data_IF_147617078720
#
_entry.id   IF_147617078720
#
_cell.length_a   1.000
_cell.length_b   1.000
_cell.length_c   1.000
_cell.angle_alpha   90.00
_cell.angle_beta   90.00
_cell.angle_gamma   90.00
#
_symmetry.space_group_name_H-M   'P 1'
#
loop_
_entity.id
_entity.type
_entity.pdbx_description
1 polymer ?
#
# COMPACT_ATOMS: atom_id res chain seq x y z
N UNK A 1 -27.53 15.88 -69.92
CA UNK A 1 -26.62 16.78 -69.38
C UNK A 1 -26.54 16.79 -68.01
N UNK A 2 -28.22 16.73 -67.51
CA UNK A 2 -28.53 17.28 -65.88
C UNK A 2 -28.33 15.87 -65.23
N UNK A 3 -28.29 14.67 -65.50
CA UNK A 3 -27.95 13.48 -64.89
C UNK A 3 -26.42 13.44 -64.72
N UNK A 4 -25.36 13.82 -65.43
CA UNK A 4 -23.71 13.47 -65.32
C UNK A 4 -23.74 14.26 -63.97
N UNK A 5 -24.33 16.01 -63.99
CA UNK A 5 -24.17 16.55 -62.90
C UNK A 5 -23.70 16.20 -61.44
N UNK A 6 -25.22 15.71 -61.56
CA UNK A 6 -25.41 14.99 -59.97
C UNK A 6 -24.57 13.74 -59.38
N UNK A 7 -24.36 13.02 -60.95
CA UNK A 7 -23.88 11.77 -60.60
C UNK A 7 -21.86 12.13 -59.83
N UNK A 8 -21.41 12.98 -60.73
CA UNK A 8 -20.51 13.71 -60.23
C UNK A 8 -20.30 14.44 -58.64
N UNK A 9 -21.52 15.35 -58.84
CA UNK A 9 -21.49 16.03 -57.24
C UNK A 9 -21.44 14.96 -56.24
N UNK A 10 -22.37 13.65 -56.11
CA UNK A 10 -22.76 12.64 -55.16
C UNK A 10 -21.03 12.00 -55.05
N UNK A 11 -20.62 11.29 -55.88
CA UNK A 11 -19.60 11.21 -55.87
C UNK A 11 -18.09 12.21 -55.12
N UNK A 12 -18.13 13.26 -55.20
CA UNK A 12 -17.35 14.16 -54.77
C UNK A 12 -17.37 13.89 -53.48
N UNK A 13 -19.08 14.75 -52.73
CA UNK A 13 -19.68 14.42 -51.71
C UNK A 13 -18.93 13.24 -50.81
N UNK A 14 -19.13 11.92 -51.33
CA UNK A 14 -19.30 10.85 -51.00
C UNK A 14 -17.42 10.60 -50.50
N UNK A 15 -16.68 11.15 -51.21
CA UNK A 15 -15.19 11.27 -51.13
C UNK A 15 -15.03 12.30 -50.25
N UNK A 16 -15.31 13.12 -50.21
CA UNK A 16 -14.77 14.14 -49.08
C UNK A 16 -15.60 13.77 -47.27
N UNK A 17 -16.89 12.86 -47.58
CA UNK A 17 -17.19 12.25 -46.42
C UNK A 17 -16.12 11.03 -45.76
N UNK A 18 -15.56 10.15 -46.54
CA UNK A 18 -14.88 9.32 -46.21
C UNK A 18 -13.89 9.73 -45.56
N UNK A 19 -13.02 11.03 -46.70
CA UNK A 19 -11.52 11.27 -46.88
C UNK A 19 -11.80 12.13 -45.17
N UNK A 20 -12.47 12.96 -44.89
CA UNK A 20 -12.80 13.19 -43.53
C UNK A 20 -13.37 12.49 -42.57
N UNK A 21 -13.74 11.07 -42.72
CA UNK A 21 -13.70 10.10 -41.60
C UNK A 21 -11.97 9.49 -41.40
N UNK A 22 -11.65 9.38 -42.60
CA UNK A 22 -10.28 9.02 -42.24
C UNK A 22 -9.32 10.03 -41.59
N UNK A 23 -9.66 10.84 -41.81
CA UNK A 23 -8.82 12.02 -41.00
C UNK A 23 -9.08 12.47 -39.49
N UNK A 24 -10.66 12.03 -38.79
CA UNK A 24 -11.03 11.95 -37.71
C UNK A 24 -10.39 11.05 -37.43
N UNK A 25 -10.50 9.58 -37.81
CA UNK A 25 -9.66 8.36 -37.15
C UNK A 25 -8.19 8.88 -37.02
N UNK A 26 -7.17 9.66 -37.83
CA UNK A 26 -5.69 9.68 -37.39
C UNK A 26 -5.79 10.85 -36.76
N UNK A 27 -6.76 11.95 -36.48
CA UNK A 27 -6.76 12.48 -35.31
C UNK A 27 -6.60 11.94 -34.16
N UNK A 28 -7.65 11.20 -33.90
CA UNK A 28 -8.26 10.39 -32.85
C UNK A 28 -7.04 9.46 -32.32
N UNK A 29 -6.72 8.89 -33.35
CA UNK A 29 -5.28 8.02 -33.48
C UNK A 29 -3.88 8.73 -32.54
N UNK A 30 -4.03 10.19 -33.61
CA UNK A 30 -2.64 10.56 -32.92
C UNK A 30 -2.72 11.76 -31.29
N UNK A 31 -4.35 11.52 -31.52
CA UNK A 31 -4.39 12.32 -29.94
C UNK A 31 -4.41 11.50 -28.76
N UNK A 32 -4.61 10.01 -29.44
CA UNK A 32 -4.78 8.49 -28.59
C UNK A 32 -3.09 8.32 -27.98
N UNK A 33 -2.22 8.36 -28.98
CA UNK A 33 -0.81 8.33 -28.48
C UNK A 33 -0.39 9.32 -27.68
N UNK A 34 -0.60 10.34 -27.40
CA UNK A 34 -0.53 11.63 -26.86
C UNK A 34 -1.32 11.84 -24.96
N UNK A 35 -2.74 11.14 -25.17
CA UNK A 35 -4.14 11.63 -24.14
C UNK A 35 -4.65 9.98 -24.27
N UNK A 36 -4.32 9.50 -23.42
CA UNK A 36 -5.22 8.25 -23.46
C UNK A 36 -6.22 8.34 -23.62
N UNK A 37 -7.45 8.63 -24.34
CA UNK A 37 -8.91 8.56 -24.51
C UNK A 37 -9.67 7.40 -23.82
N UNK A 38 -8.24 6.42 -23.60
CA UNK A 38 -9.15 5.38 -22.56
C UNK A 38 -9.51 5.42 -21.25
N UNK A 39 -11.04 5.34 -20.65
CA UNK A 39 -11.57 5.77 -19.44
C UNK A 39 -11.36 4.49 -18.84
N UNK A 40 -10.44 4.47 -17.57
CA UNK A 40 -10.70 3.07 -16.70
C UNK A 40 -11.93 3.36 -16.13
N UNK A 41 -12.70 1.79 -16.71
CA UNK A 41 -13.92 1.73 -15.85
C UNK A 41 -13.95 0.25 -15.26
N UNK A 42 -13.00 0.29 -14.58
CA UNK A 42 -12.36 -0.73 -13.50
C UNK A 42 -12.89 0.07 -12.14
N UNK A 43 -13.30 -0.96 -11.04
CA UNK A 43 -13.85 -0.50 -10.29
C UNK A 43 -13.29 0.36 -9.52
N UNK A 44 -11.52 0.10 -9.27
CA UNK A 44 -10.64 0.59 -7.89
C UNK A 44 -9.84 1.24 -9.14
N UNK A 45 -10.04 1.58 -10.26
CA UNK A 45 -9.65 2.59 -11.47
C UNK A 45 -7.84 2.23 -11.25
N UNK A 46 -7.98 0.83 -11.42
CA UNK A 46 -6.28 0.44 -11.81
C UNK A 46 -5.52 0.57 -12.87
N UNK A 47 -6.28 1.14 -13.91
CA UNK A 47 -5.37 2.25 -14.53
C UNK A 47 -4.92 3.75 -14.21
N UNK A 48 -5.78 4.18 -13.64
CA UNK A 48 -5.43 5.57 -13.33
C UNK A 48 -4.14 5.34 -12.13
N UNK A 49 -3.39 6.36 -12.66
CA UNK A 49 -1.77 6.50 -11.27
C UNK A 49 -2.84 7.39 -10.29
N UNK A 50 -1.93 7.32 -8.99
CA UNK A 50 -2.55 8.00 -8.40
C UNK A 50 -1.84 9.58 -7.86
N UNK A 51 -2.61 10.41 -7.71
CA UNK A 51 -2.06 11.97 -7.56
C UNK A 51 -0.88 11.66 -6.90
N UNK A 52 0.03 11.14 -5.62
CA UNK A 52 0.78 10.97 -5.12
C UNK A 52 1.70 10.51 -6.13
N UNK A 53 1.93 9.14 -6.77
CA UNK A 53 2.23 8.93 -8.08
C UNK A 53 2.81 10.16 -9.06
N UNK A 54 1.50 11.11 -9.38
CA UNK A 54 1.65 12.40 -10.55
C UNK A 54 2.60 13.27 -9.51
N UNK A 55 2.47 13.34 -8.66
CA UNK A 55 3.45 14.54 -7.44
C UNK A 55 4.76 13.87 -7.59
N UNK A 56 5.27 12.48 -7.24
CA UNK A 56 6.73 11.94 -7.41
C UNK A 56 7.05 12.37 -8.52
N UNK A 57 6.27 12.08 -9.55
CA UNK A 57 7.01 12.21 -11.21
C UNK A 57 7.55 13.60 -11.79
N UNK A 58 6.89 14.29 -10.98
CA UNK A 58 6.99 15.94 -11.13
C UNK A 58 8.41 16.57 -10.68
N UNK A 59 8.54 16.09 -9.33
CA UNK A 59 9.80 15.79 -8.48
C UNK A 59 10.93 15.36 -9.25
N UNK A 60 10.55 14.12 -10.07
CA UNK A 60 12.08 13.41 -10.82
C UNK A 60 12.86 14.19 -11.72
N UNK A 61 13.82 15.13 -11.48
CA UNK A 61 14.88 15.93 -11.97
C UNK A 61 15.46 15.30 -12.77
N UNK A 62 16.59 14.01 -12.25
CA UNK A 62 17.22 13.54 -13.10
C UNK A 62 16.96 12.42 -13.77
N UNK A 63 17.50 11.63 -14.87
CA UNK A 63 17.52 10.84 -15.54
C UNK A 63 17.48 9.38 -14.80
N UNK A 64 16.62 8.67 -15.05
CA UNK A 64 16.36 6.96 -14.60
C UNK A 64 15.94 6.20 -15.57
N UNK A 65 16.86 5.28 -15.46
CA UNK A 65 16.87 4.39 -16.85
C UNK A 65 15.83 3.04 -16.30
N UNK A 66 14.88 2.73 -16.97
CA UNK A 66 14.16 1.41 -16.42
C UNK A 66 14.40 -0.03 -17.23
N UNK A 67 15.27 -0.92 -16.72
CA UNK A 67 15.21 -2.02 -17.40
C UNK A 67 14.28 -3.25 -17.29
N UNK A 68 13.22 -3.29 -18.32
CA UNK A 68 12.09 -4.29 -18.19
C UNK A 68 13.02 -5.47 -18.66
N UNK A 69 12.96 -6.46 -17.86
CA UNK A 69 13.65 -7.74 -18.45
C UNK A 69 12.91 -8.77 -18.87
N UNK A 70 12.26 -8.32 -19.60
CA UNK A 70 11.63 -9.28 -20.83
C UNK A 70 11.48 -8.58 -21.56
N UNK A 71 11.24 -9.25 -23.08
CA UNK A 71 11.08 -8.83 -24.54
C UNK A 71 9.72 -7.92 -24.54
N UNK A 72 9.62 -7.09 -25.42
CA UNK A 72 7.91 -5.96 -25.32
C UNK A 72 7.12 -7.33 -25.35
N UNK A 73 6.95 -8.21 -26.33
CA UNK A 73 5.96 -9.60 -26.47
C UNK A 73 5.63 -9.80 -25.34
N UNK A 74 6.66 -10.10 -24.63
CA UNK A 74 6.44 -11.14 -23.34
C UNK A 74 5.99 -9.93 -21.98
N UNK A 75 6.00 -8.74 -22.16
CA UNK A 75 5.70 -8.38 -21.27
C UNK A 75 3.95 -8.31 -20.93
N UNK A 76 3.53 -8.25 -19.89
CA UNK A 76 2.04 -8.64 -19.70
C UNK A 76 1.30 -6.98 -20.22
N UNK A 77 0.08 -6.81 -20.37
CA UNK A 77 -0.52 -6.01 -20.66
C UNK A 77 -0.82 -4.66 -19.68
N UNK A 78 -0.68 -5.25 -18.62
CA UNK A 78 -0.70 -4.18 -17.58
C UNK A 78 0.61 -3.63 -17.10
N UNK A 79 1.57 -4.09 -17.21
CA UNK A 79 2.79 -3.52 -16.62
C UNK A 79 3.41 -2.42 -17.83
N UNK A 80 3.00 -3.11 -19.51
CA UNK A 80 2.88 -2.45 -20.52
C UNK A 80 1.98 -0.77 -20.38
N UNK A 81 1.04 -1.11 -19.70
CA UNK A 81 0.08 0.03 -19.64
C UNK A 81 0.86 1.02 -18.67
N UNK A 82 1.14 0.51 -17.70
CA UNK A 82 1.72 1.56 -16.61
C UNK A 82 3.07 2.22 -17.00
N UNK A 83 3.96 1.14 -17.62
CA UNK A 83 4.94 2.31 -18.46
C UNK A 83 4.43 3.21 -19.62
N UNK A 84 3.60 3.00 -20.15
CA UNK A 84 2.99 4.69 -20.58
C UNK A 84 2.89 5.08 -20.44
N UNK A 85 1.99 4.85 -18.73
CA UNK A 85 1.29 5.91 -17.92
C UNK A 85 2.82 6.57 -17.29
N UNK A 86 3.52 5.92 -17.06
CA UNK A 86 4.82 6.70 -16.26
C UNK A 86 5.47 7.65 -17.59
N UNK A 87 5.83 7.36 -18.88
CA UNK A 87 6.02 7.72 -20.43
C UNK A 87 4.95 9.17 -20.36
N UNK A 88 4.18 9.33 -19.88
CA UNK A 88 3.14 10.38 -20.23
C UNK A 88 3.45 11.54 -19.38
N UNK A 89 4.01 11.05 -17.90
CA UNK A 89 3.86 11.87 -16.97
C UNK A 89 5.16 12.50 -16.91
N UNK A 90 6.32 11.99 -17.32
CA UNK A 90 7.89 12.60 -17.45
C UNK A 90 8.60 11.95 -18.25
N UNK A 91 9.51 12.94 -18.98
CA UNK A 91 10.08 12.30 -19.61
C UNK A 91 11.57 11.99 -19.21
N UNK A 92 11.71 12.51 -18.13
CA UNK A 92 12.85 11.84 -17.25
C UNK A 92 13.14 10.19 -17.13
N UNK A 93 11.92 9.34 -16.96
CA UNK A 93 11.80 8.31 -16.89
C UNK A 93 12.33 7.18 -18.07
N UNK A 94 13.45 6.96 -18.64
CA UNK A 94 12.98 5.97 -19.98
C UNK A 94 13.04 4.59 -19.65
N UNK A 95 12.35 4.01 -20.40
CA UNK A 95 12.04 2.26 -20.39
C UNK A 95 12.59 1.60 -21.11
N UNK A 96 13.56 0.36 -20.98
CA UNK A 96 14.52 -0.07 -21.73
C UNK A 96 13.85 -1.94 -21.90
N UNK A 97 13.33 -2.54 -22.79
CA UNK A 97 13.37 -4.11 -22.91
C UNK A 97 14.57 -4.86 -23.33
N UNK A 98 14.76 -5.52 -22.43
CA UNK A 98 16.25 -6.50 -22.08
C UNK A 98 15.53 -7.68 -22.08
N UNK A 99 16.13 -8.63 -23.18
CA UNK A 99 16.05 -10.12 -22.91
C UNK A 99 16.85 -10.31 -22.02
N UNK A 100 17.15 -11.26 -21.05
CA UNK A 100 17.90 -11.37 -20.04
C UNK A 100 18.30 -12.79 -20.39
N UNK A 101 18.34 -13.79 -21.40
CA UNK A 101 19.17 -14.51 -22.13
C UNK A 101 20.58 -14.01 -23.01
N UNK A 102 19.84 -12.92 -23.59
CA UNK A 102 20.98 -12.29 -24.39
C UNK A 102 21.65 -11.15 -23.90
N UNK A 103 21.50 -11.09 -22.14
CA UNK A 103 22.09 -9.74 -21.82
C UNK A 103 22.52 -10.11 -20.19
N UNK A 104 23.27 -11.49 -19.99
CA UNK A 104 23.66 -11.81 -19.11
C UNK A 104 24.76 -10.63 -18.58
N UNK A 105 26.10 -10.25 -19.11
CA UNK A 105 26.95 -9.63 -18.82
C UNK A 105 26.21 -8.27 -17.83
N UNK A 106 24.99 -7.64 -18.33
CA UNK A 106 24.18 -6.69 -17.76
C UNK A 106 23.84 -6.88 -16.62
N UNK A 107 23.00 -8.24 -16.27
CA UNK A 107 22.53 -9.03 -15.23
C UNK A 107 23.51 -9.34 -14.13
N UNK A 108 25.12 -9.15 -14.22
CA UNK A 108 25.78 -9.88 -13.46
C UNK A 108 26.03 -8.43 -12.67
N UNK A 109 26.09 -7.38 -13.20
CA UNK A 109 26.39 -6.18 -12.08
C UNK A 109 25.44 -6.11 -11.42
N UNK A 110 24.06 -6.63 -11.04
CA UNK A 110 22.83 -6.26 -10.28
C UNK A 110 22.74 -7.62 -9.07
N UNK A 111 23.62 -8.55 -9.57
CA UNK A 111 23.31 -10.09 -9.01
C UNK A 111 24.79 -10.05 -7.93
N UNK A 112 25.51 -8.77 -8.23
CA UNK A 112 26.88 -9.05 -7.13
C UNK A 112 26.50 -9.11 -5.54
N UNK A 113 25.52 -8.39 -5.10
CA UNK A 113 25.11 -8.10 -3.57
C UNK A 113 24.34 -9.21 -3.30
N UNK A 114 24.15 -10.30 -4.23
CA UNK A 114 23.23 -11.71 -3.62
C UNK A 114 21.36 -11.48 -4.18
N UNK A 115 21.05 -10.18 -4.67
CA UNK A 115 20.09 -10.24 -5.31
C UNK A 115 19.35 -11.00 -6.35
N UNK A 116 18.28 -11.68 -6.05
CA UNK A 116 18.33 -12.15 -7.20
C UNK A 116 16.96 -11.12 -8.36
N UNK A 117 17.91 -12.02 -9.48
CA UNK A 117 17.15 -10.89 -10.70
C UNK A 117 16.52 -12.27 -11.74
N UNK A 118 14.48 -12.01 -11.69
CA UNK A 118 14.19 -12.58 -12.27
C UNK A 118 13.88 -12.26 -13.51
N UNK A 119 12.91 -12.85 -14.51
CA UNK A 119 12.19 -12.58 -15.71
C UNK A 119 11.12 -12.07 -15.50
N UNK A 120 11.28 -10.50 -15.77
CA UNK A 120 9.53 -9.82 -15.83
C UNK A 120 10.15 -8.88 -14.73
N UNK A 121 11.28 -9.16 -13.80
CA UNK A 121 11.07 -7.68 -13.07
C UNK A 121 12.10 -6.54 -13.53
N UNK A 122 11.98 -5.08 -13.17
CA UNK A 122 12.19 -4.11 -13.55
C UNK A 122 13.63 -3.33 -12.90
N UNK A 123 14.48 -3.25 -13.37
CA UNK A 123 15.46 -2.68 -12.71
C UNK A 123 15.55 -1.15 -12.75
N UNK A 124 15.08 -0.06 -11.92
CA UNK A 124 15.63 1.22 -12.10
C UNK A 124 16.87 1.52 -11.72
N UNK A 125 17.68 2.36 -12.38
CA UNK A 125 19.24 2.86 -12.43
C UNK A 125 19.00 4.30 -12.85
N UNK A 126 19.89 4.84 -11.98
CA UNK A 126 20.43 6.58 -11.78
C UNK A 126 21.49 6.53 -11.54
N UNK A 127 22.69 6.98 -12.09
CA UNK A 127 24.20 6.81 -11.70
C UNK A 127 24.58 5.27 -11.28
N UNK A 128 25.00 5.27 -10.13
CA UNK A 128 25.37 4.81 -9.02
C UNK A 128 24.10 3.30 -8.57
N UNK A 129 23.57 4.14 -8.70
CA UNK A 129 22.12 3.51 -7.81
C UNK A 129 21.20 2.93 -8.48
N UNK A 130 20.95 1.52 -7.83
CA UNK A 130 19.62 0.67 -8.66
C UNK A 130 18.91 0.62 -7.72
N UNK A 131 17.87 0.18 -8.20
CA UNK A 131 16.36 -0.69 -7.22
C UNK A 131 16.10 -1.76 -8.30
N UNK A 132 15.76 -2.78 -7.70
CA UNK A 132 15.06 -3.71 -8.44
C UNK A 132 13.64 -4.12 -7.86
N UNK A 133 12.46 -4.12 -8.94
CA UNK A 133 10.99 -4.32 -8.72
C UNK A 133 11.02 -5.55 -9.35
N UNK A 134 10.67 -6.43 -8.11
CA UNK A 134 9.35 -7.37 -9.10
C UNK A 134 8.31 -7.58 -9.29
N UNK A 135 8.29 -7.71 -10.34
CA UNK A 135 6.69 -7.25 -10.99
C UNK A 135 5.62 -8.76 -10.32
N UNK A 136 6.11 -9.84 -9.92
CA UNK A 136 6.13 -10.98 -9.83
C UNK A 136 4.86 -10.75 -8.45
N UNK A 137 6.15 -10.40 -7.36
CA UNK A 137 5.14 -10.37 -6.10
C UNK A 137 4.64 -8.59 -5.74
N UNK A 138 4.67 -7.85 -6.58
CA UNK A 138 3.37 -6.97 -7.11
C UNK A 138 2.03 -7.32 -6.62
N UNK A 139 1.78 -8.69 -7.39
CA UNK A 139 0.36 -9.49 -7.32
C UNK A 139 0.15 -10.24 -6.26
N UNK A 140 -0.69 -10.01 -4.97
CA UNK A 140 -0.99 -10.78 -3.47
C UNK A 140 -2.36 -11.58 -4.18
N UNK A 141 -2.98 -12.66 -3.45
CA UNK A 141 -4.00 -12.95 -3.29
C UNK A 141 -4.74 -12.21 -1.91
N UNK A 142 -5.75 -11.85 -2.14
CA UNK A 142 -6.41 -11.17 -0.65
C UNK A 142 -7.63 -12.35 -0.32
N UNK A 143 -7.53 -12.78 0.63
CA UNK A 143 -8.97 -13.85 1.30
C UNK A 143 -9.95 -12.83 1.47
N UNK A 144 -11.33 -12.86 0.73
CA UNK A 144 -12.04 -12.34 1.71
C UNK A 144 -12.58 -13.22 1.86
N UNK A 145 -13.86 -12.42 3.27
CA UNK A 145 -15.14 -13.72 3.84
C UNK A 145 -16.04 -14.38 2.31
N UNK A 146 -15.78 -14.40 1.48
CA UNK A 146 -16.35 -15.05 0.48
C UNK A 146 -16.34 -15.95 -0.31
N UNK A 147 -16.25 -16.66 -0.97
CA UNK A 147 -15.47 -18.00 -2.18
C UNK A 147 -14.47 -17.12 -3.39
N UNK A 148 -14.92 -15.77 -2.84
CA UNK A 148 -14.18 -14.88 -4.28
C UNK A 148 -12.68 -14.67 -3.52
N UNK A 149 -11.46 -15.26 -4.67
CA UNK A 149 -10.46 -14.83 -4.81
C UNK A 149 -9.99 -13.55 -5.68
N UNK A 150 -10.17 -12.58 -4.52
CA UNK A 150 -9.28 -11.20 -5.07
C UNK A 150 -7.70 -10.92 -4.87
N UNK A 151 -7.42 -10.02 -5.57
CA UNK A 151 -6.10 -10.03 -5.86
C UNK A 151 -5.68 -8.81 -5.27
N UNK A 152 -4.92 -8.09 -4.39
CA UNK A 152 -4.18 -6.75 -4.58
C UNK A 152 -2.91 -6.68 -5.97
N UNK A 153 -2.92 -5.48 -6.10
CA UNK A 153 -1.94 -5.07 -7.06
C UNK A 153 -1.17 -3.44 -6.43
N UNK A 154 -0.14 -4.21 -6.44
CA UNK A 154 0.67 -3.05 -5.64
C UNK A 154 2.41 -2.21 -6.95
N UNK A 155 2.03 -2.32 -8.16
CA UNK A 155 2.72 -2.40 -8.93
C UNK A 155 3.37 -0.77 -9.12
N UNK A 156 2.31 -0.09 -8.61
CA UNK A 156 2.48 1.66 -8.75
C UNK A 156 3.34 1.69 -7.76
N UNK A 157 3.05 1.47 -6.37
CA UNK A 157 3.52 2.04 -5.25
C UNK A 157 5.50 1.50 -5.56
N UNK A 158 5.48 -0.09 -6.15
CA UNK A 158 6.97 -0.70 -6.08
C UNK A 158 7.56 0.47 -6.97
N UNK A 159 7.26 0.24 -8.36
CA UNK A 159 7.61 1.44 -9.73
C UNK A 159 7.67 2.72 -9.09
N UNK A 160 6.56 3.30 -8.62
CA UNK A 160 7.26 4.90 -8.06
C UNK A 160 8.27 5.10 -7.14
N UNK A 161 7.98 4.13 -5.58
CA UNK A 161 9.27 4.07 -4.60
C UNK A 161 10.54 3.74 -5.59
N UNK A 162 10.55 2.90 -6.65
CA UNK A 162 11.71 2.76 -7.49
C UNK A 162 12.57 3.76 -7.90
N UNK A 163 11.77 4.18 -8.78
CA UNK A 163 11.98 5.59 -9.08
C UNK A 163 12.39 6.68 -8.32
N UNK A 164 11.74 7.27 -7.45
CA UNK A 164 12.53 8.41 -6.72
C UNK A 164 13.82 7.55 -5.70
N UNK A 165 13.38 6.41 -5.31
CA UNK A 165 14.86 5.93 -4.16
C UNK A 165 15.93 6.83 -5.44
N UNK A 166 15.99 5.86 -6.59
CA UNK A 166 17.25 6.05 -7.21
C UNK A 166 17.58 7.08 -7.64
N UNK A 167 16.96 8.47 -8.51
CA UNK A 167 16.61 9.29 -7.85
C UNK A 167 17.47 10.55 -6.73
N UNK A 168 17.30 9.98 -5.69
CA UNK A 168 17.79 9.91 -4.29
C UNK A 168 17.08 11.23 -3.86
N UNK A 169 14.91 10.99 -4.36
CA UNK A 169 14.25 11.98 -3.20
C UNK A 169 13.97 11.31 -2.39
N UNK A 170 14.25 10.32 -2.44
CA UNK A 170 14.06 9.28 -0.69
C UNK A 170 15.10 9.67 0.32
N UNK A 171 14.49 10.01 1.68
CA UNK A 171 15.72 9.80 2.71
C UNK A 171 15.16 8.67 3.05
N UNK A 172 16.51 7.96 3.57
CA UNK A 172 16.74 6.38 3.59
C UNK A 172 16.90 6.82 5.59
N UNK A 173 15.82 6.16 5.82
CA UNK A 173 15.68 6.35 7.34
C UNK A 173 16.26 4.55 7.88
N UNK A 174 16.76 4.63 8.81
CA UNK A 174 17.59 3.22 9.67
C UNK A 174 16.38 2.86 10.93
N UNK A 175 15.91 1.68 10.56
CA UNK A 175 15.29 0.88 11.31
C UNK A 175 15.91 -0.27 12.27
N UNK A 176 16.41 -0.26 13.45
CA UNK A 176 17.09 -1.03 14.19
C UNK A 176 16.29 -1.91 14.58
N UNK A 177 16.22 -3.33 14.34
CA UNK A 177 15.77 -4.65 15.47
C UNK A 177 16.53 -4.94 16.32
N UNK A 178 15.91 -4.92 17.90
CA UNK A 178 16.87 -4.79 19.17
C UNK A 178 16.78 -6.63 19.09
N UNK A 179 18.26 -7.35 19.27
CA UNK A 179 18.64 -8.70 19.94
C UNK A 179 19.30 -8.55 20.92
N UNK A 180 19.19 -9.82 21.74
CA UNK A 180 19.52 -10.04 23.39
C UNK A 180 18.86 -9.91 24.27
N UNK A 181 17.25 -10.04 23.47
CA UNK A 181 16.36 -10.37 25.01
C UNK A 181 15.38 -11.55 23.95
N UNK A 182 15.99 -12.07 23.50
CA UNK A 182 15.07 -13.63 22.83
C UNK A 182 14.26 -12.96 21.60
N UNK A 183 14.40 -12.01 21.02
CA UNK A 183 13.34 -11.48 20.21
C UNK A 183 12.68 -12.21 19.02
N UNK A 184 11.59 -12.03 18.34
CA UNK A 184 11.33 -13.23 17.00
C UNK A 184 12.08 -11.49 16.06
N UNK A 185 11.53 -12.62 15.05
CA UNK A 185 11.59 -11.54 13.83
C UNK A 185 10.29 -12.19 12.51
N UNK A 186 9.85 -10.85 12.13
CA UNK A 186 9.26 -11.01 11.38
C UNK A 186 9.67 -10.26 9.85
N UNK A 187 9.54 -11.69 8.83
CA UNK A 187 9.47 -11.62 7.47
C UNK A 187 8.65 -10.61 6.81
N UNK A 188 7.26 -10.48 7.26
CA UNK A 188 6.59 -9.40 6.61
C UNK A 188 6.87 -8.15 6.68
N UNK A 189 6.97 -7.77 7.98
CA UNK A 189 7.82 -6.15 8.54
C UNK A 189 8.86 -6.15 7.75
N UNK A 190 10.04 -6.95 7.59
CA UNK A 190 11.09 -6.40 7.06
C UNK A 190 10.81 -6.38 5.53
N UNK A 191 9.99 -6.80 4.69
CA UNK A 191 9.76 -7.06 3.26
C UNK A 191 8.89 -5.27 3.47
N UNK A 192 8.23 -5.31 4.21
CA UNK A 192 7.19 -3.67 3.94
C UNK A 192 8.55 -2.82 4.39
N UNK A 193 9.37 -3.03 5.02
CA UNK A 193 11.01 -1.91 5.51
C UNK A 193 11.68 -1.86 4.31
N UNK A 194 11.72 -2.87 3.59
CA UNK A 194 12.61 -2.70 1.96
C UNK A 194 12.05 -2.38 0.86
N UNK A 195 10.60 -2.39 0.94
CA UNK A 195 9.61 -1.96 -0.10
C UNK A 195 10.08 -0.47 0.05
N UNK A 196 9.58 -0.38 1.28
CA UNK A 196 9.93 1.52 1.39
C UNK A 196 10.93 2.02 1.26
N UNK A 197 12.11 0.89 1.19
CA UNK A 197 13.36 1.53 1.04
C UNK A 197 14.36 2.13 2.30
N UNK A 198 13.88 1.72 3.59
CA UNK A 198 14.70 1.58 4.70
C UNK A 198 15.89 0.52 4.96
N UNK A 199 16.60 1.58 5.63
CA UNK A 199 17.77 0.42 5.79
C UNK A 199 17.18 0.04 6.82
N UNK A 200 17.18 -1.77 6.70
CA UNK A 200 17.12 -2.54 8.20
C UNK A 200 19.10 -2.89 8.64
N UNK A 201 18.90 -2.54 10.03
CA UNK A 201 19.95 -4.04 10.66
C UNK A 201 19.47 -4.16 11.74
N UNK A 202 20.53 -4.35 12.66
CA UNK A 202 20.12 -5.40 14.22
C UNK A 202 21.25 -4.77 15.25
N UNK A 203 20.76 -4.63 16.41
CA UNK A 203 21.90 -3.62 17.43
C UNK A 203 21.42 -4.47 18.65
N UNK A 204 22.66 -4.89 19.64
CA UNK A 204 22.16 -5.10 21.03
C UNK A 204 22.58 -4.27 21.52
N UNK A 205 21.43 -3.48 22.31
CA UNK A 205 21.70 -2.24 23.24
C UNK A 205 22.51 -2.57 24.60
N UNK A 206 22.24 -3.56 25.07
CA UNK A 206 22.93 -3.92 26.27
C UNK A 206 25.00 -3.72 26.07
N UNK A 207 25.19 -4.12 24.73
CA UNK A 207 26.53 -4.14 24.75
C UNK A 207 27.02 -2.86 23.95
N UNK A 208 25.79 -2.51 22.84
CA UNK A 208 25.72 -1.13 22.41
C UNK A 208 25.66 0.37 22.42
N UNK A 209 25.97 1.20 21.79
CA UNK A 209 25.28 2.55 21.53
C UNK A 209 24.02 2.74 21.02
N UNK A 210 22.91 3.26 20.73
CA UNK A 210 21.76 3.15 19.52
C UNK A 210 22.91 4.47 18.99
N UNK A 211 23.11 4.35 17.91
CA UNK A 211 23.23 4.90 16.94
C UNK A 211 22.67 6.27 16.24
N UNK A 212 23.43 7.62 16.10
CA UNK A 212 22.51 8.79 15.92
C UNK A 212 21.82 8.62 14.97
N UNK A 213 21.83 8.13 13.62
CA UNK A 213 21.06 8.08 12.80
C UNK A 213 19.67 7.63 13.00
N UNK A 214 19.75 7.01 13.71
CA UNK A 214 18.59 5.90 14.06
C UNK A 214 17.39 6.22 13.97
N UNK A 215 16.48 6.40 13.28
CA UNK A 215 14.96 6.52 13.32
C UNK A 215 13.85 5.69 14.10
N UNK A 216 13.81 4.79 13.88
CA UNK A 216 13.30 3.61 14.50
C UNK A 216 13.89 2.76 15.23
N UNK A 217 13.69 2.35 16.50
CA UNK A 217 14.03 0.57 17.22
C UNK A 217 12.48 0.40 17.45
N UNK A 218 12.52 -1.05 16.73
CA UNK A 218 11.90 -2.25 16.95
C UNK A 218 12.07 -3.25 17.91
N UNK A 219 11.52 -3.65 19.23
CA UNK A 219 11.52 -5.04 19.46
C UNK A 219 10.44 -5.76 19.57
N UNK A 220 10.57 -7.14 19.13
CA UNK A 220 9.27 -8.27 19.14
C UNK A 220 9.48 -9.18 20.11
N UNK A 221 8.26 -9.29 20.23
CA UNK A 221 7.99 -10.78 21.27
C UNK A 221 9.24 -11.07 22.70
N UNK A 222 10.05 -10.00 23.42
CA UNK A 222 11.03 -9.92 24.19
C UNK A 222 10.67 -10.99 25.04
N UNK A 223 11.97 -11.73 25.36
CA UNK A 223 11.54 -13.38 26.45
C UNK A 223 12.01 -12.80 27.60
N UNK A 224 13.21 -11.78 27.61
CA UNK A 224 14.31 -11.21 28.88
C UNK A 224 13.73 -9.92 28.72
N UNK A 225 13.91 -9.67 30.66
CA UNK A 225 13.66 -8.27 30.69
C UNK A 225 14.44 -6.97 30.66
N UNK A 226 14.24 -6.29 29.93
CA UNK A 226 15.90 -4.98 30.33
C UNK A 226 16.33 -4.26 31.14
N UNK A 227 17.63 -3.85 31.08
CA UNK A 227 18.21 -3.38 32.15
C UNK A 227 18.17 -2.47 31.92
N UNK A 228 18.51 -1.75 33.36
CA UNK A 228 18.14 -0.01 33.70
C UNK A 228 18.73 0.55 32.94
N UNK A 229 20.14 0.41 32.32
CA UNK A 229 21.24 0.75 31.52
C UNK A 229 20.60 0.90 30.48
N UNK A 230 19.93 -0.09 29.29
CA UNK A 230 19.10 0.21 28.54
C UNK A 230 17.70 1.28 28.10
N UNK A 231 17.14 0.75 29.07
CA UNK A 231 16.17 1.63 29.65
C UNK A 231 16.72 3.18 29.21
N UNK A 232 17.90 3.45 30.25
CA UNK A 232 18.41 4.59 30.08
C UNK A 232 19.03 5.51 28.60
N UNK A 233 19.15 4.33 27.08
CA UNK A 233 19.77 4.26 26.41
C UNK A 233 18.51 4.66 25.66
N UNK A 234 17.19 4.02 25.52
CA UNK A 234 15.98 3.94 25.18
C UNK A 234 15.36 5.06 25.80
N UNK A 235 15.77 6.18 26.50
CA UNK A 235 15.01 7.52 26.72
C UNK A 235 15.91 8.72 26.09
N UNK A 236 17.27 8.48 26.37
CA UNK A 236 18.38 9.13 25.68
C UNK A 236 18.11 9.43 24.16
N UNK A 237 17.59 7.84 23.34
CA UNK A 237 16.90 7.90 21.41
C UNK A 237 15.74 8.83 21.68
N UNK A 238 15.00 8.93 22.63
CA UNK A 238 13.52 8.87 22.76
C UNK A 238 13.40 10.63 22.66
N UNK A 239 14.76 11.01 23.53
CA UNK A 239 14.60 12.46 24.01
C UNK A 239 15.36 13.12 22.47
N UNK A 240 15.80 12.49 21.99
CA UNK A 240 16.20 13.30 20.52
C UNK A 240 15.13 13.29 19.33
N UNK A 241 13.64 12.37 19.46
CA UNK A 241 12.75 12.47 18.51
C UNK A 241 12.46 10.80 18.15
N UNK A 242 13.53 9.87 18.76
CA UNK A 242 13.37 8.89 18.24
C UNK A 242 11.90 8.11 18.33
N UNK A 243 11.64 7.01 17.55
CA UNK A 243 10.52 6.02 17.90
C UNK A 243 10.44 4.43 17.94
N UNK A 244 9.95 4.11 19.05
CA UNK A 244 10.00 2.76 19.95
C UNK A 244 8.90 1.95 19.56
N UNK A 245 8.71 0.74 18.69
CA UNK A 245 8.12 -0.23 18.42
C UNK A 245 8.23 -1.11 19.42
N UNK A 246 7.00 -1.69 19.86
CA UNK A 246 7.24 -3.26 20.69
C UNK A 246 6.01 -3.89 20.36
N UNK A 247 6.37 -5.20 20.05
CA UNK A 247 5.26 -5.89 19.43
C UNK A 247 5.16 -7.16 20.37
N UNK A 248 3.94 -7.33 21.02
CA UNK A 248 3.43 -8.48 21.75
C UNK A 248 2.68 -9.99 21.72
N UNK A 249 3.03 -10.68 22.06
CA UNK A 249 2.12 -12.36 21.98
C UNK A 249 1.44 -12.44 23.36
N UNK A 250 0.07 -12.85 23.74
CA UNK A 250 -0.23 -14.03 24.25
C UNK A 250 1.32 -15.40 25.53
N UNK A 251 0.83 -15.09 26.35
CA UNK A 251 2.05 -15.90 26.44
C UNK A 251 3.54 -15.86 26.83
N UNK A 252 3.99 -14.57 26.42
CA UNK A 252 5.19 -13.97 27.00
C UNK A 252 5.17 -13.46 27.83
N UNK A 253 6.64 -14.29 28.66
CA UNK A 253 7.44 -13.86 30.17
C UNK A 253 6.77 -12.33 30.51
N UNK A 254 6.95 -12.14 31.55
CA UNK A 254 6.91 -10.69 31.86
C UNK A 254 8.07 -10.05 32.04
N UNK A 255 8.23 -9.04 31.32
CA UNK A 255 9.19 -8.10 31.24
C UNK A 255 9.08 -6.49 32.57
N UNK A 256 9.45 -7.18 33.31
CA UNK A 256 8.69 -5.83 34.42
C UNK A 256 9.59 -4.65 34.21
N UNK A 257 10.49 -4.25 33.86
CA UNK A 257 11.26 -3.03 33.55
C UNK A 257 11.07 -2.43 32.18
N UNK A 258 10.94 -3.32 31.42
CA UNK A 258 9.95 -2.77 30.30
C UNK A 258 8.54 -2.66 30.32
N UNK A 259 8.01 -3.19 30.95
CA UNK A 259 6.64 -2.55 31.20
C UNK A 259 6.48 -1.50 32.21
N UNK A 260 7.54 -1.52 33.25
CA UNK A 260 6.92 -0.16 33.95
C UNK A 260 7.78 1.14 33.31
N UNK A 261 8.82 0.81 32.19
CA UNK A 261 9.13 1.86 30.99
C UNK A 261 8.48 2.26 30.26
N UNK A 262 7.15 1.11 29.53
CA UNK A 262 5.98 1.81 28.94
C UNK A 262 5.04 2.12 29.44
N UNK A 263 4.73 2.01 30.83
CA UNK A 263 3.84 2.86 31.44
C UNK A 263 4.74 4.48 32.55
N UNK A 264 5.63 4.73 31.64
CA UNK A 264 6.46 5.79 31.98
C UNK A 264 5.35 6.64 30.41
N UNK A 265 5.34 6.09 29.53
CA UNK A 265 4.59 6.57 28.61
C UNK A 265 3.34 6.31 28.34
N UNK A 266 2.79 5.87 29.66
CA UNK A 266 1.32 5.55 29.63
C UNK A 266 0.35 4.28 28.90
N UNK A 267 1.31 3.54 28.27
CA UNK A 267 1.27 2.02 28.07
C UNK A 267 1.26 0.91 29.18
N UNK A 268 0.74 -0.10 29.59
CA UNK A 268 0.64 -0.65 30.35
C UNK A 268 -0.04 -1.92 29.86
N UNK A 269 1.05 -2.44 29.03
CA UNK A 269 0.55 -4.55 28.59
C UNK A 269 -0.47 -4.92 30.19
N UNK A 270 -1.23 -5.86 29.36
CA UNK A 270 -2.18 -6.65 29.77
C UNK A 270 -1.68 -8.27 29.33
N UNK A 271 -0.94 -8.89 30.51
CA UNK A 271 -1.26 -10.84 30.31
C UNK A 271 -2.01 -10.98 30.12
N UNK A 272 -3.28 -10.99 29.38
CA UNK A 272 -4.47 -11.54 28.65
C UNK A 272 -4.13 -12.17 27.55
N UNK A 273 -5.20 -13.34 26.85
CA UNK A 273 -5.80 -13.61 25.59
C UNK A 273 -6.99 -12.83 25.37
N UNK A 274 -7.08 -11.84 24.28
CA UNK A 274 -7.89 -11.26 23.85
C UNK A 274 -9.01 -12.38 23.07
N UNK A 275 -10.27 -12.88 23.74
CA UNK A 275 -11.27 -13.23 22.59
C UNK A 275 -12.70 -12.56 21.82
N UNK A 276 -12.72 -12.23 21.12
CA UNK A 276 -13.73 -11.39 20.52
C UNK A 276 -14.95 -12.22 20.33
N UNK A 277 -15.95 -11.80 20.83
CA UNK A 277 -17.31 -12.49 20.73
C UNK A 277 -18.22 -11.80 20.19
N UNK A 278 -18.02 -10.98 19.31
CA UNK A 278 -18.49 -10.30 18.35
C UNK A 278 -18.87 -10.60 17.05
N UNK A 279 -20.04 -11.72 16.46
CA UNK A 279 -19.79 -12.43 15.25
C UNK A 279 -19.38 -11.57 14.07
N UNK A 280 -19.58 -10.07 14.44
CA UNK A 280 -19.13 -9.41 13.36
C UNK A 280 -17.97 -9.15 12.25
N UNK A 281 -17.11 -9.10 14.20
CA UNK A 281 -15.61 -8.93 14.02
C UNK A 281 -14.30 -10.53 14.41
N UNK A 282 -15.22 -11.35 14.71
CA UNK A 282 -14.28 -12.59 14.78
C UNK A 282 -14.42 -13.50 13.61
N UNK A 283 -13.59 -14.18 13.49
CA UNK A 283 -13.06 -14.86 12.00
C UNK A 283 -12.96 -15.92 12.23
N UNK A 284 -13.70 -17.18 11.97
CA UNK A 284 -13.90 -18.23 12.48
C UNK A 284 -13.56 -19.08 13.97
N UNK A 285 -12.58 -18.04 14.67
CA UNK A 285 -12.07 -18.32 16.10
C UNK A 285 -12.21 -17.12 16.83
N UNK A 286 -12.07 -16.87 17.93
CA UNK A 286 -12.58 -15.60 19.27
C UNK A 286 -11.28 -14.71 18.69
N UNK A 287 -10.79 -15.97 18.83
CA UNK A 287 -8.86 -15.35 18.67
C UNK A 287 -8.54 -14.70 17.47
N UNK A 288 -8.61 -15.13 16.27
CA UNK A 288 -8.66 -14.50 15.12
C UNK A 288 -10.33 -13.31 14.89
N UNK A 289 -9.64 -12.15 15.01
CA UNK A 289 -10.75 -10.89 15.18
C UNK A 289 -9.99 -9.86 14.01
N UNK A 290 -11.06 -8.87 13.97
CA UNK A 290 -10.80 -7.71 13.42
C UNK A 290 -11.06 -6.64 14.04
N UNK A 291 -9.87 -5.80 14.59
CA UNK A 291 -11.14 -4.77 15.36
C UNK A 291 -11.37 -3.56 14.77
N UNK A 292 -11.70 -2.81 15.55
CA UNK A 292 -12.29 -1.48 15.01
C UNK A 292 -11.36 -0.55 14.96
N UNK A 293 -10.75 0.25 13.68
CA UNK A 293 -9.86 1.01 13.58
C UNK A 293 -10.15 2.27 14.03
N UNK A 294 -9.36 3.23 14.79
CA UNK A 294 -9.75 4.24 15.29
C UNK A 294 -9.63 5.60 14.24
N UNK A 295 -10.06 6.13 14.34
CA UNK A 295 -9.97 7.60 13.92
C UNK A 295 -8.84 8.47 14.01
N UNK A 296 -7.36 8.39 13.02
CA UNK A 296 -6.51 8.87 13.65
C UNK A 296 -5.54 8.63 12.28
N UNK A 297 -4.48 9.80 12.11
CA UNK A 297 -4.29 9.93 10.46
C UNK A 297 -3.01 8.74 9.87
N UNK A 298 -2.60 7.86 10.83
CA UNK A 298 -2.18 6.71 10.22
C UNK A 298 -2.88 5.66 9.97
N UNK A 299 -4.47 5.55 10.89
CA UNK A 299 -5.79 4.79 10.25
C UNK A 299 -6.41 5.41 9.03
N UNK A 300 -6.26 6.24 8.67
CA UNK A 300 -7.29 7.16 7.56
C UNK A 300 -6.95 6.77 6.09
N UNK A 301 -6.25 6.15 5.95
CA UNK A 301 -6.25 5.41 4.06
C UNK A 301 -7.14 3.67 4.76
N UNK A 302 -6.88 3.09 5.65
CA UNK A 302 -7.35 1.88 5.69
C UNK A 302 -8.56 2.05 6.19
N UNK A 303 -9.46 3.42 7.00
CA UNK A 303 -11.08 3.65 6.74
C UNK A 303 -11.38 4.19 6.05
N UNK A 304 -10.64 4.78 4.97
CA UNK A 304 -10.98 5.18 3.63
C UNK A 304 -11.54 3.79 2.59
N UNK A 305 -10.57 3.01 2.93
CA UNK A 305 -10.93 1.59 2.22
C UNK A 305 -11.99 0.48 2.53
N UNK A 306 -12.11 0.88 3.85
CA UNK A 306 -13.47 0.01 4.81
C UNK A 306 -12.38 -1.07 5.24
N UNK A 307 -10.93 -1.51 5.24
CA UNK A 307 -10.16 -2.45 5.88
C UNK A 307 -9.69 -2.14 7.58
N UNK A 308 -9.90 -3.31 7.91
CA UNK A 308 -9.88 -3.67 9.38
C UNK A 308 -8.57 -4.62 9.80
N UNK A 309 -7.25 -4.34 10.13
CA UNK A 309 -6.09 -5.82 10.44
C UNK A 309 -6.73 -6.30 10.86
N UNK A 310 -6.42 -7.34 10.58
CA UNK A 310 -6.30 -8.86 11.38
C UNK A 310 -5.55 -9.57 12.55
N UNK A 311 -5.74 -9.64 13.21
CA UNK A 311 -4.93 -9.91 14.76
C UNK A 311 -5.63 -11.79 14.74
N UNK A 312 -4.49 -12.30 15.51
CA UNK A 312 -4.61 -13.20 15.93
C UNK A 312 -3.50 -13.93 17.25
N UNK A 313 -4.35 -14.39 18.24
CA UNK A 313 -3.61 -14.13 19.25
C UNK A 313 -3.57 -12.68 19.69
N UNK A 314 -3.87 -12.22 20.68
CA UNK A 314 -3.50 -10.98 21.40
C UNK A 314 -3.42 -10.72 22.55
N UNK A 315 -2.65 -9.53 23.32
CA UNK A 315 -2.85 -8.82 24.99
C UNK A 315 -3.32 -7.54 24.15
N UNK A 316 -4.21 -7.12 25.38
CA UNK A 316 -5.26 -5.65 25.34
C UNK A 316 -3.59 -4.58 26.32
N UNK A 317 -3.80 -3.56 26.01
CA UNK A 317 -2.95 -2.66 26.95
C UNK A 317 -3.94 -1.73 27.46
N UNK A 318 -3.60 -1.16 28.49
CA UNK A 318 -4.48 -0.12 29.28
C UNK A 318 -3.96 1.16 29.28
N UNK A 319 -4.26 2.00 28.89
CA UNK A 319 -4.04 3.70 28.78
C UNK A 319 -4.44 4.28 29.61
N UNK A 320 -3.19 5.32 29.64
CA UNK A 320 -3.38 6.55 31.23
C UNK A 320 -2.31 7.54 30.50
N UNK A 321 -3.36 8.36 30.23
CA UNK A 321 -3.17 9.71 29.90
C UNK A 321 -2.96 10.30 31.27
N UNK A 322 -3.48 10.67 32.52
CA UNK A 322 -3.38 11.33 33.70
C UNK A 322 -2.06 11.65 34.26
N UNK A 323 -1.00 10.24 34.10
CA UNK A 323 0.19 10.36 34.77
C UNK A 323 1.43 10.45 33.48
N UNK A 324 0.93 10.80 32.58
CA UNK A 324 2.49 10.80 31.49
C UNK A 324 2.82 12.20 30.94
N UNK A 325 4.06 12.86 31.92
CA UNK A 325 4.93 13.86 31.29
C UNK A 325 4.68 14.33 30.04
N UNK A 326 3.78 14.77 29.73
CA UNK A 326 3.99 15.13 28.21
C UNK A 326 3.20 13.86 26.92
N UNK A 327 3.21 13.18 27.39
CA UNK A 327 3.11 12.49 25.87
C UNK A 327 0.96 12.53 26.00
N UNK A 328 0.49 11.85 24.37
CA UNK A 328 -0.42 11.67 24.87
C UNK A 328 -0.51 10.53 23.83
N UNK A 329 -1.12 9.15 24.72
CA UNK A 329 -1.45 7.99 24.17
C UNK A 329 -2.57 8.17 23.14
N UNK A 330 -2.99 7.47 22.28
CA UNK A 330 -3.83 6.96 21.58
C UNK A 330 -4.26 5.47 21.10
N UNK A 331 -5.29 5.00 21.12
CA UNK A 331 -5.61 4.01 20.66
C UNK A 331 -5.92 4.01 19.25
N UNK A 332 -5.47 2.91 18.83
CA UNK A 332 -5.24 3.08 17.27
C UNK A 332 -6.41 1.56 16.71
N UNK A 333 -6.46 0.88 17.80
CA UNK A 333 -7.27 -0.55 17.37
C UNK A 333 -8.24 -1.01 18.05
N UNK A 334 -9.46 -1.04 18.36
CA UNK A 334 -10.14 -1.35 19.65
C UNK A 334 -10.94 -2.43 19.46
N UNK A 335 -11.35 -3.73 20.48
CA UNK A 335 -12.36 -4.56 19.97
C UNK A 335 -13.67 -4.15 20.49
N UNK A 336 -14.86 -5.05 20.50
CA UNK A 336 -15.91 -4.86 20.69
C UNK A 336 -16.00 -4.46 22.43
N UNK A 337 -17.51 -4.34 22.78
CA UNK A 337 -17.83 -4.45 24.32
C UNK A 337 -17.95 -5.56 24.54
N UNK A 338 -18.25 -7.09 23.63
CA UNK A 338 -18.06 -8.32 24.23
C UNK A 338 -17.04 -8.95 23.99
N UNK A 339 -15.89 -8.46 23.72
CA UNK A 339 -14.36 -9.17 23.80
C UNK A 339 -14.36 -9.50 25.43
N UNK A 340 -13.76 -10.90 25.49
CA UNK A 340 -13.57 -11.08 26.77
C UNK A 340 -11.90 -11.01 26.95
N UNK A 341 -11.47 -10.51 27.81
CA UNK A 341 -9.77 -10.84 27.88
C UNK A 341 -9.82 -11.78 29.16
N UNK A 342 -8.84 -13.10 28.75
CA UNK A 342 -8.94 -14.19 29.55
C UNK A 342 -7.42 -14.06 30.41
N UNK A 343 -7.48 -14.37 31.80
CA UNK A 343 -6.00 -14.48 32.64
C UNK A 343 -5.68 -15.31 32.51
N UNK A 344 -6.54 -16.73 31.89
CA UNK A 344 -5.81 -17.96 31.72
C UNK A 344 -6.00 -18.10 30.14
N UNK A 345 -4.83 -18.04 29.85
CA UNK A 345 -4.47 -18.12 28.27
C UNK A 345 -4.29 -19.40 27.47
N UNK A 346 -4.44 -20.25 28.13
CA UNK A 346 -4.64 -21.67 28.27
C UNK A 346 -6.01 -22.28 28.17
N UNK A 347 -7.01 -21.34 28.03
CA UNK A 347 -8.45 -21.44 28.52
C UNK A 347 -8.84 -22.15 27.26
N UNK A 348 -9.63 -23.45 27.64
CA UNK A 348 -10.11 -23.76 26.32
C UNK A 348 -11.85 -23.13 25.91
N UNK A 349 -12.20 -22.70 27.42
CA UNK A 349 -13.61 -21.84 26.76
C UNK A 349 -13.50 -20.19 26.55
N UNK A 350 -14.58 -20.02 25.93
CA UNK A 350 -14.16 -18.33 25.75
C UNK A 350 -15.37 -17.70 26.43
N UNK A 351 -15.98 -18.26 26.91
CA UNK A 351 -17.09 -17.88 28.27
C UNK A 351 -16.27 -17.63 29.54
N UNK A 352 -16.35 -15.94 29.81
CA UNK A 352 -16.41 -15.23 31.22
C UNK A 352 -16.05 -16.41 32.06
N UNK A 353 -14.72 -16.47 32.94
CA UNK A 353 -14.59 -17.03 34.22
C UNK A 353 -14.12 -15.88 35.33
N UNK A 354 -13.84 -16.54 36.61
CA UNK A 354 -13.59 -15.22 37.52
C UNK A 354 -11.90 -15.28 36.96
N UNK A 355 -11.72 -13.89 36.79
CA UNK A 355 -10.59 -12.97 36.50
C UNK A 355 -10.23 -12.77 35.98
N UNK A 356 -11.09 -12.90 34.76
CA UNK A 356 -11.41 -12.43 33.23
C UNK A 356 -11.82 -10.96 33.26
N UNK A 357 -11.64 -10.24 32.14
CA UNK A 357 -11.72 -8.89 31.88
C UNK A 357 -12.92 -8.72 30.67
N UNK A 358 -13.40 -7.68 30.93
CA UNK A 358 -14.53 -7.73 30.13
C UNK A 358 -13.71 -6.34 28.99
N UNK A 359 -14.30 -6.40 27.34
CA UNK A 359 -14.02 -5.43 26.47
C UNK A 359 -14.89 -4.26 26.83
N UNK A 360 -14.63 -3.08 25.81
CA UNK A 360 -13.65 -2.84 24.72
C UNK A 360 -12.20 -3.41 25.04
N UNK A 361 -11.44 -3.64 25.00
CA UNK A 361 -9.82 -3.56 24.91
C UNK A 361 -9.20 -2.73 23.48
N UNK A 362 -7.95 -2.51 24.22
CA UNK A 362 -6.95 -1.60 23.12
C UNK A 362 -5.98 -2.67 23.08
N UNK A 363 -6.18 -2.58 21.94
CA UNK A 363 -5.08 -3.73 21.32
C UNK A 363 -3.57 -3.57 20.43
N UNK A 364 -3.74 -2.16 20.10
CA UNK A 364 -2.53 -1.25 19.17
C UNK A 364 -2.90 0.27 19.57
N UNK A 365 -2.16 0.66 20.17
CA UNK A 365 -2.06 2.09 21.12
C UNK A 365 -0.43 2.68 20.26
N UNK A 366 -0.39 4.03 20.36
CA UNK A 366 0.60 5.05 20.13
C UNK A 366 0.63 5.93 21.14
N UNK A 367 1.51 6.20 21.70
CA UNK A 367 2.12 7.52 22.31
C UNK A 367 3.31 8.07 21.87
N UNK A 368 2.93 9.75 22.31
CA UNK A 368 3.42 10.57 21.21
C UNK A 368 3.94 11.54 22.56
N UNK A 369 4.91 12.32 22.18
CA UNK A 369 5.40 13.63 23.12
C UNK A 369 6.42 14.33 22.06
N UNK A 370 6.15 15.68 22.14
CA UNK A 370 6.75 16.67 21.76
C UNK A 370 8.36 16.81 22.66
N UNK A 371 9.78 16.88 21.47
CA UNK A 371 10.68 17.09 21.88
C UNK A 371 11.67 18.49 21.75
N UNK A 372 11.99 18.78 21.76
CA UNK A 372 12.40 19.81 21.43
C UNK A 372 14.54 19.69 21.47
N UNK A 373 15.30 19.69 20.07
CA UNK A 373 16.32 19.22 19.65
C UNK A 373 17.14 20.18 19.37
N UNK A 374 17.58 20.94 19.63
CA UNK A 374 18.71 21.84 19.68
C UNK A 374 17.41 23.15 18.66
N UNK A 375 16.52 23.37 19.03
CA UNK A 375 15.35 24.47 18.90
C UNK A 375 14.70 23.69 17.54
N UNK A 376 14.82 22.48 17.41
CA UNK A 376 13.93 22.09 16.48
C UNK A 376 12.56 21.16 17.17
N UNK A 377 11.30 21.24 16.77
CA UNK A 377 10.43 20.31 17.09
C UNK A 377 10.63 19.14 16.56
N UNK A 378 10.58 18.00 17.69
CA UNK A 378 10.60 16.62 16.58
C UNK A 378 9.50 16.11 17.54
N UNK A 379 9.17 14.90 17.29
CA UNK A 379 7.77 14.12 17.76
C UNK A 379 8.66 12.67 18.45
N UNK A 380 8.51 12.58 19.89
CA UNK A 380 9.02 11.02 19.74
C UNK A 380 7.71 10.51 19.92
N UNK A 381 7.92 8.88 19.96
CA UNK A 381 6.81 8.01 19.52
C UNK A 381 7.07 6.82 20.31
N UNK A 382 6.23 5.77 21.08
CA UNK A 382 5.92 4.62 21.44
C UNK A 382 4.75 3.99 20.84
N UNK A 383 4.99 2.60 20.63
CA UNK A 383 3.74 2.29 19.60
C UNK A 383 3.64 0.97 20.76
N UNK A 384 3.00 -0.14 20.84
CA UNK A 384 3.02 -1.25 21.28
C UNK A 384 1.64 -1.78 20.28
N UNK A 385 2.08 -3.08 20.36
CA UNK A 385 1.15 -4.16 19.33
C UNK A 385 0.88 -5.29 20.09
N UNK A 386 -0.35 -5.83 19.98
CA UNK A 386 -1.10 -6.79 21.13
C UNK A 386 -0.69 -8.29 20.29
N UNK A 387 -0.15 -8.14 18.97
CA UNK A 387 -0.35 -9.51 18.17
C UNK A 387 0.63 -9.57 17.10
N UNK A 388 1.84 -10.56 17.08
CA UNK A 388 2.77 -10.68 16.37
C UNK A 388 2.21 -11.00 14.41
N UNK A 389 0.75 -11.01 14.86
CA UNK A 389 0.13 -11.60 13.33
C UNK A 389 0.13 -10.27 12.52
N UNK A 390 -0.28 -8.92 13.32
CA UNK A 390 -0.01 -7.65 12.52
C UNK A 390 1.10 -7.56 11.43
N UNK A 391 2.16 -8.34 11.96
CA UNK A 391 3.65 -8.02 11.30
C UNK A 391 3.41 -9.34 10.37
N UNK A 392 3.22 -10.53 10.69
CA UNK A 392 3.75 -11.99 9.85
C UNK A 392 2.62 -12.12 8.29
N UNK A 393 1.12 -11.64 8.38
CA UNK A 393 0.21 -12.13 7.80
C UNK A 393 0.28 -10.94 6.74
N UNK A 394 1.39 -11.32 5.43
CA UNK A 394 1.75 -10.51 4.26
C UNK A 394 0.61 -10.66 3.37
N UNK A 395 -0.35 -12.10 3.16
CA UNK A 395 -1.76 -11.71 2.30
C UNK A 395 -2.53 -10.96 3.00
N UNK A 396 -2.69 -10.82 3.99
CA UNK A 396 -3.86 -9.88 4.44
C UNK A 396 -3.73 -8.31 4.26
N UNK A 397 -3.76 -7.27 3.19
CA UNK A 397 -3.91 -6.31 2.62
C UNK A 397 -3.93 -5.52 3.78
N UNK A 398 -4.88 -5.10 4.65
CA UNK A 398 -5.01 -4.35 5.78
C UNK A 398 -3.28 -4.21 6.36
N UNK A 399 -3.10 -5.43 7.22
CA UNK A 399 -2.20 -6.08 7.79
C UNK A 399 -0.60 -5.12 7.24
N UNK A 400 -0.83 -5.45 5.97
CA UNK A 400 0.22 -4.87 4.93
C UNK A 400 0.63 -3.20 5.27
N UNK A 401 -0.97 -2.60 4.87
CA UNK A 401 -1.23 -1.01 4.49
C UNK A 401 -0.79 -0.73 6.18
N UNK A 402 -1.67 -1.12 6.89
CA UNK A 402 -1.13 -0.86 8.17
C UNK A 402 0.22 -0.97 8.79
N UNK A 403 1.08 -1.76 8.58
CA UNK A 403 2.45 -1.58 8.84
C UNK A 403 3.21 -0.65 7.72
N UNK A 404 2.61 -0.55 6.63
CA UNK A 404 3.17 1.04 5.46
C UNK A 404 3.10 1.72 5.97
N UNK A 405 2.05 2.38 6.69
CA UNK A 405 1.33 3.72 7.27
C UNK A 405 2.24 3.60 8.49
N UNK A 406 2.45 2.93 9.33
CA UNK A 406 3.10 2.59 10.74
C UNK A 406 4.46 3.24 10.12
N UNK A 407 5.29 2.74 9.50
CA UNK A 407 6.54 3.28 9.25
C UNK A 407 6.37 4.41 8.42
N UNK A 408 5.72 4.86 7.76
CA UNK A 408 5.66 6.42 6.88
C UNK A 408 5.37 7.33 7.98
N UNK A 409 4.61 6.79 8.53
CA UNK A 409 4.17 7.88 9.67
C UNK A 409 5.12 8.28 11.00
N UNK A 410 5.97 7.00 11.77
CA UNK A 410 6.99 7.59 12.12
C UNK A 410 8.43 8.01 11.96
N UNK A 411 8.33 7.51 10.56
CA UNK A 411 9.12 8.19 9.88
C UNK A 411 8.95 9.55 9.65
N UNK A 412 8.12 10.35 9.48
CA UNK A 412 7.69 11.73 9.20
C UNK A 412 7.70 11.77 7.45
N UNK A 413 8.22 10.33 6.74
CA UNK A 413 8.72 10.74 5.41
C UNK A 413 7.16 10.80 4.62
N UNK A 414 6.85 12.37 4.37
CA UNK A 414 6.19 12.45 3.07
C UNK A 414 6.60 12.07 1.98
N UNK A 415 7.36 11.88 1.68
CA UNK A 415 7.93 11.67 0.16
C UNK A 415 8.29 10.18 0.25
N UNK A 416 7.72 9.01 0.58
CA UNK A 416 7.49 7.80 0.96
C UNK A 416 5.98 7.90 0.70
N UNK A 417 5.41 7.51 -0.45
CA UNK A 417 3.99 7.99 -0.83
C UNK A 417 3.57 6.86 -0.39
N UNK A 418 2.28 6.75 0.29
CA UNK A 418 1.82 5.76 1.06
C UNK A 418 1.15 5.56 -0.69
N UNK A 419 1.26 4.85 -1.34
CA UNK A 419 0.73 4.53 -2.83
C UNK A 419 -0.14 3.24 -2.32
N UNK A 420 -1.41 3.49 -1.94
CA UNK A 420 -2.27 2.33 -1.92
C UNK A 420 -2.71 1.40 -2.59
N UNK A 421 -2.17 0.36 -2.40
CA UNK A 421 -2.57 -1.17 -3.45
C UNK A 421 -4.07 -1.32 -4.22
N UNK A 422 -3.92 -1.93 -5.24
CA UNK A 422 -5.18 -1.59 -6.30
C UNK A 422 -5.89 -2.79 -5.75
N UNK A 423 -7.21 -3.40 -5.72
CA UNK A 423 -7.45 -4.89 -5.94
C UNK A 423 -8.03 -5.18 -7.45
N UNK A 424 -7.85 -5.97 -7.61
CA UNK A 424 -8.56 -6.65 -8.62
C UNK A 424 -9.36 -7.04 -8.92
N UNK A 425 -10.38 -7.61 -9.11
CA UNK A 425 -11.27 -8.68 -9.18
C UNK A 425 -11.12 -9.32 -10.53
N UNK A 426 -10.47 -10.69 -10.71
CA UNK A 426 -10.54 -11.15 -11.41
C UNK A 426 -12.13 -11.97 -12.09
N UNK A 427 -12.39 -11.42 -13.45
CA UNK A 427 -13.32 -11.75 -14.12
C UNK A 427 -14.59 -10.66 -14.43
N UNK A 428 -14.86 -9.86 -12.53
CA UNK A 428 -16.12 -8.65 -12.80
C UNK A 428 -15.90 -7.44 -13.49
N UNK A 429 -16.55 -7.39 -14.95
CA UNK A 429 -16.46 -6.47 -15.11
C UNK A 429 -18.11 -5.33 -14.50
N UNK A 430 -17.32 -4.57 -13.46
CA UNK A 430 -18.57 -3.81 -13.01
C UNK A 430 -19.70 -3.61 -14.33
N UNK A 431 -20.81 -4.25 -14.22
CA UNK A 431 -21.79 -3.76 -15.11
C UNK A 431 -22.28 -2.32 -14.80
N UNK A 432 -22.60 -1.56 -15.65
CA UNK A 432 -22.84 -0.27 -15.57
C UNK A 432 -24.24 -0.11 -15.29
N UNK A 433 -24.33 0.47 -14.38
CA UNK A 433 -26.00 1.15 -14.03
C UNK A 433 -27.01 0.93 -14.31
N UNK A 434 -27.99 -0.42 -14.48
CA UNK A 434 -29.07 -0.08 -14.88
C UNK A 434 -29.88 0.89 -15.92
N UNK A 435 -29.61 1.87 -15.33
CA UNK A 435 -29.90 3.44 -15.79
C UNK A 435 -29.20 3.56 -16.98
N UNK A 436 -27.74 3.43 -17.21
CA UNK A 436 -26.43 3.60 -18.04
C UNK A 436 -26.95 2.75 -19.13
N UNK A 437 -27.04 1.64 -18.62
CA UNK A 437 -27.06 -0.07 -19.50
C UNK A 437 -28.55 0.67 -20.77
N UNK A 438 -29.44 1.02 -19.88
CA UNK A 438 -31.07 1.13 -20.57
C UNK A 438 -30.59 2.42 -21.74
N UNK A 439 -30.21 3.45 -21.30
CA UNK A 439 -29.52 4.74 -22.33
C UNK A 439 -28.84 4.41 -23.28
N UNK A 440 -28.06 3.40 -23.10
CA UNK A 440 -26.89 3.02 -24.11
C UNK A 440 -27.42 2.12 -25.18
N UNK A 441 -28.42 1.17 -24.78
CA UNK A 441 -29.55 0.46 -25.27
C UNK A 441 -30.29 1.11 -26.29
N UNK A 442 -31.17 1.84 -25.72
CA UNK A 442 -32.02 3.35 -26.70
C UNK A 442 -31.13 3.99 -27.89
N UNK A 443 -30.01 4.26 -26.97
CA UNK A 443 -28.83 4.93 -28.46
C UNK A 443 -28.28 4.46 -29.37
N UNK A 444 -28.21 2.97 -28.85
CA UNK A 444 -27.30 2.29 -29.99
C UNK A 444 -28.45 1.62 -30.71
N UNK A 445 -29.33 1.30 -30.23
CA UNK A 445 -30.12 0.24 -30.94
C UNK A 445 -31.65 1.00 -31.43
N UNK A 446 -31.52 2.32 -31.40
CA UNK A 446 -33.34 2.71 -31.92
C UNK A 446 -33.08 3.82 -32.10
N UNK A 447 -31.93 4.92 -31.56
CA UNK A 447 -31.82 6.56 -31.91
C UNK A 447 -30.63 6.37 -32.96
N UNK A 448 -29.77 5.69 -33.36
CA UNK A 448 -28.73 5.77 -34.26
C UNK A 448 -29.30 4.98 -35.63
N UNK A 449 -29.91 4.11 -35.75
CA UNK A 449 -30.44 3.32 -36.60
C UNK A 449 -31.81 4.32 -37.13
N UNK A 450 -32.61 4.85 -36.08
CA UNK A 450 -33.36 5.79 -37.43
C UNK A 450 -33.24 6.95 -37.40
N UNK A 451 -32.05 7.45 -36.66
CA UNK A 451 -31.11 8.50 -37.23
C UNK A 451 -30.62 8.43 -38.84
N UNK A 452 -30.08 7.17 -38.88
CA UNK A 452 -29.59 6.70 -40.27
C UNK A 452 -30.82 6.73 -41.27
N UNK A 453 -31.68 5.99 -40.64
CA UNK A 453 -32.84 5.35 -41.95
C UNK A 453 -33.47 7.26 -42.48
N UNK A 454 -33.85 8.16 -41.27
CA UNK A 454 -34.49 9.35 -41.35
C UNK A 454 -33.15 9.88 -42.42
N UNK A 455 -32.39 10.29 -42.16
CA UNK A 455 -31.10 10.81 -43.18
C UNK A 455 -31.25 9.95 -44.75
N UNK A 456 -31.53 8.88 -44.66
CA UNK A 456 -31.65 8.37 -45.72
C UNK A 456 -32.49 8.46 -46.76
N UNK A 457 -33.84 8.56 -45.88
CA UNK A 457 -35.22 8.68 -46.61
C UNK A 457 -35.22 10.50 -46.60
N UNK A 458 -34.39 11.40 -45.89
CA UNK A 458 -34.35 12.74 -46.88
C UNK A 458 -33.50 12.89 -47.53
N UNK A 459 -32.49 12.26 -48.03
CA UNK A 459 -31.92 12.17 -49.10
C UNK A 459 -32.28 12.04 -49.99
N UNK A 460 -33.15 10.51 -50.21
CA UNK A 460 -33.35 10.02 -51.59
C UNK A 460 -34.88 10.62 -51.38
N UNK A 461 -35.69 11.27 -50.99
CA UNK A 461 -36.58 12.29 -51.17
C UNK A 461 -36.32 13.49 -51.82
N UNK A 462 -35.05 14.34 -51.51
CA UNK A 462 -34.17 15.37 -51.89
C UNK A 462 -34.03 15.09 -53.29
N UNK A 463 -33.29 13.38 -54.08
CA UNK A 463 -32.95 12.93 -55.35
C UNK A 463 -34.34 13.26 -55.91
N UNK A 464 -35.58 12.38 -55.30
CA UNK A 464 -36.68 11.91 -56.12
C UNK A 464 -37.56 13.53 -56.37
N UNK A 465 -37.17 14.25 -55.92
CA UNK A 465 -38.05 15.74 -56.35
C UNK A 465 -37.34 16.86 -57.12
N UNK A 466 -35.99 16.73 -56.85
CA UNK A 466 -34.61 17.38 -58.27
C UNK A 466 -35.03 16.57 -59.09
#
# INVERSE_FOLDING_TARGET
>A
MKNTKYKVNSWVITSVVVIAVILINLIVSAVNEKIPLKIDMTKDKIYEMTDETKEAMKAVDKEVTAYVLCTENEASTLVKEYINRYKMMTDKVKFEYIDIYQNQTLLMKYQQNGEAVNQGDIIFECGEKYKIVSVSDAKNEVTTMGDETLYSFDLESKMTNGIINVAGLMKEDKIYFLEGHGEQESAGFKSVISDLNHIQEFISIANEEIPEDTNIIVTMLPNSDFSEDECLKLDAFLDRGGKFIVIYNPGLSSCPRLESYLSEWGITPNHNLICENDSQKMIRSPIIFRPDMTQHELNNNLLNMGLNVLYYGSISFDVNNDNVQRATVTSLATTSDKAVGKANIEATTVEFEEGDSVGPFDVCVLSEKNVDVDGEAKTAAVMAIGSMAVTDYTDEKANVEFMRNTVNYLTENTANLSITSKIITEGLFTQPSQFVRTILYYLLVWIVPIGVLLAGIIIWLKRRYL
#
